data_IF_009564981672
#
_entry.id   IF_009564981672
#
_cell.length_a   1.000
_cell.length_b   1.000
_cell.length_c   1.000
_cell.angle_alpha   90.00
_cell.angle_beta   90.00
_cell.angle_gamma   90.00
#
_symmetry.space_group_name_H-M   'P 1'
#
loop_
_entity.id
_entity.type
_entity.pdbx_description
1 polymer ?
#
# COMPACT_ATOMS: atom_id res chain seq x y z
N UNK A 1 43.61 8.51 -18.33
CA UNK A 1 42.29 7.43 -18.57
C UNK A 1 41.56 8.19 -17.79
N UNK A 2 40.67 9.20 -17.33
CA UNK A 2 40.23 10.03 -16.39
C UNK A 2 39.28 9.17 -15.96
N UNK A 3 39.48 8.30 -14.53
CA UNK A 3 37.91 7.97 -14.16
C UNK A 3 36.95 9.15 -13.15
N UNK A 4 36.08 9.09 -13.95
CA UNK A 4 34.86 9.84 -13.76
C UNK A 4 33.90 9.20 -12.22
N UNK A 5 34.79 9.57 -11.08
CA UNK A 5 34.60 9.32 -10.11
C UNK A 5 33.03 9.28 -9.54
N UNK A 6 31.60 8.79 -9.81
CA UNK A 6 30.37 9.03 -9.57
C UNK A 6 30.10 9.21 -8.48
N UNK A 7 30.04 9.74 -7.28
CA UNK A 7 29.33 9.76 -6.09
C UNK A 7 27.85 8.65 -6.18
N UNK A 8 28.09 7.84 -5.20
CA UNK A 8 27.06 6.72 -4.98
C UNK A 8 26.60 6.92 -3.85
N UNK A 9 25.11 7.00 -3.89
CA UNK A 9 23.91 7.13 -2.92
C UNK A 9 23.37 6.05 -2.21
N UNK A 10 22.31 5.82 -1.16
CA UNK A 10 20.99 5.23 -1.14
C UNK A 10 20.07 6.10 -1.50
N UNK A 11 19.43 5.80 -1.92
CA UNK A 11 17.71 6.38 -2.30
C UNK A 11 16.46 6.12 -1.21
N UNK A 12 16.54 7.58 -0.67
CA UNK A 12 15.12 7.20 0.43
C UNK A 12 13.85 7.05 0.13
N UNK A 13 13.25 6.47 0.20
CA UNK A 13 11.29 7.11 -0.68
C UNK A 13 10.89 6.57 0.73
N UNK A 14 9.45 8.00 1.48
CA UNK A 14 8.98 7.66 2.33
C UNK A 14 7.50 7.03 2.18
N UNK A 15 7.25 6.42 2.51
CA UNK A 15 5.64 6.03 2.77
C UNK A 15 4.94 6.32 3.90
N UNK A 16 4.27 7.90 3.98
CA UNK A 16 3.42 8.22 4.45
C UNK A 16 2.09 7.99 4.27
N UNK A 17 0.84 7.36 5.93
CA UNK A 17 -0.37 7.64 5.62
C UNK A 17 -0.71 6.46 5.00
N UNK A 18 -1.88 6.40 4.67
CA UNK A 18 -2.92 5.18 4.22
C UNK A 18 -2.38 5.21 2.56
N UNK A 19 -2.54 3.82 2.26
CA UNK A 19 -2.52 3.29 0.89
C UNK A 19 -3.20 3.17 0.14
N UNK A 20 -3.26 3.83 -1.37
CA UNK A 20 -4.60 4.12 -1.85
C UNK A 20 -4.92 5.49 -1.13
N UNK A 21 -4.74 6.15 -0.19
CA UNK A 21 -4.80 7.65 -0.26
C UNK A 21 -3.99 8.86 -0.33
N UNK A 22 -3.28 8.85 0.67
CA UNK A 22 -2.12 9.50 0.21
C UNK A 22 -0.79 8.79 -0.20
N UNK A 23 -0.63 7.63 0.09
CA UNK A 23 0.55 6.64 -0.54
C UNK A 23 -0.41 6.11 -2.02
N UNK A 24 0.26 6.79 -2.83
CA UNK A 24 -0.66 6.74 -4.25
C UNK A 24 0.27 5.69 -5.21
N UNK A 25 -0.06 4.30 -5.79
CA UNK A 25 1.04 4.00 -6.88
C UNK A 25 1.40 4.52 -7.67
N UNK A 26 0.60 5.66 -8.77
CA UNK A 26 0.57 6.31 -9.44
C UNK A 26 2.04 7.46 -9.48
N UNK A 27 1.67 7.85 -7.99
CA UNK A 27 3.06 8.44 -7.74
C UNK A 27 5.01 8.02 -7.70
N UNK A 28 4.29 6.97 -6.81
CA UNK A 28 5.47 6.30 -6.58
C UNK A 28 6.28 5.26 -7.28
N UNK A 29 5.88 4.70 -8.03
CA UNK A 29 6.22 3.64 -9.13
C UNK A 29 6.95 4.34 -10.05
N UNK A 30 6.87 5.29 -10.59
CA UNK A 30 7.49 6.42 -11.52
C UNK A 30 9.22 6.40 -10.70
N UNK A 31 8.41 6.98 -9.58
CA UNK A 31 10.07 7.16 -8.29
C UNK A 31 11.04 5.95 -8.39
N UNK A 32 10.30 4.73 -7.74
CA UNK A 32 10.80 3.39 -8.04
C UNK A 32 11.62 3.04 -8.95
N UNK A 33 10.83 3.26 -10.09
CA UNK A 33 11.50 3.18 -11.82
C UNK A 33 12.83 3.85 -12.25
N UNK A 34 12.96 4.81 -11.47
CA UNK A 34 14.16 6.11 -11.88
C UNK A 34 15.33 5.49 -10.77
N UNK A 35 15.14 4.72 -9.34
CA UNK A 35 16.00 4.33 -8.61
C UNK A 35 16.12 2.89 -9.29
N UNK A 36 15.33 1.92 -9.91
CA UNK A 36 15.82 1.15 -10.01
C UNK A 36 16.84 1.32 -11.39
N UNK A 37 16.39 1.74 -12.09
CA UNK A 37 17.48 2.41 -13.69
C UNK A 37 18.54 2.82 -13.09
N UNK A 38 18.61 3.58 -11.97
CA UNK A 38 20.07 5.11 -11.93
C UNK A 38 20.93 3.75 -11.16
N UNK A 39 22.30 4.22 -12.17
CA UNK A 39 23.54 3.52 -11.42
C UNK A 39 24.10 4.44 -10.47
N UNK A 40 23.13 5.60 -9.85
CA UNK A 40 23.90 6.92 -8.89
C UNK A 40 23.32 6.38 -7.18
N UNK A 41 22.01 5.33 -7.69
CA UNK A 41 22.10 4.39 -6.49
C UNK A 41 22.38 3.36 -6.59
N UNK A 42 22.79 2.80 -5.46
CA UNK A 42 23.30 1.25 -5.28
C UNK A 42 22.37 0.82 -4.30
N UNK A 43 21.62 1.34 -3.62
CA UNK A 43 20.25 0.57 -2.73
C UNK A 43 18.85 1.46 -2.35
N UNK A 44 18.09 1.21 -1.76
CA UNK A 44 16.62 1.76 -1.38
C UNK A 44 16.68 1.57 -0.31
N UNK A 45 16.32 2.40 0.82
CA UNK A 45 15.23 2.55 2.13
C UNK A 45 14.16 3.03 1.71
N UNK A 46 13.30 2.10 2.01
CA UNK A 46 11.61 2.79 2.51
C UNK A 46 11.77 2.65 3.60
N UNK A 47 11.37 3.88 4.20
CA UNK A 47 10.72 4.61 5.21
C UNK A 47 9.34 4.42 5.39
N UNK A 48 8.62 3.87 6.24
CA UNK A 48 7.15 3.35 6.43
C UNK A 48 6.68 4.41 7.61
N UNK A 49 5.63 4.59 7.71
CA UNK A 49 5.08 4.79 8.66
C UNK A 49 3.29 5.13 8.59
N UNK A 50 2.58 3.98 8.03
CA UNK A 50 1.34 3.43 7.13
C UNK A 50 0.50 2.55 8.42
N UNK A 51 -0.90 2.83 8.37
CA UNK A 51 -1.50 2.01 8.92
C UNK A 51 -1.88 0.64 8.01
N UNK A 52 -1.80 0.80 6.33
CA UNK A 52 -2.08 -0.26 5.16
C UNK A 52 -3.24 1.02 4.40
N UNK A 53 -3.44 0.02 3.96
CA UNK A 53 -4.73 0.23 3.09
C UNK A 53 -5.36 -0.33 1.79
N UNK A 54 -5.84 0.24 0.49
CA UNK A 54 -5.88 -0.57 -0.11
C UNK A 54 -4.68 -1.74 -0.58
N UNK A 55 -5.90 -2.69 -0.54
CA UNK A 55 -5.03 -4.36 -1.13
C UNK A 55 -4.49 -4.41 -2.69
N UNK A 56 -4.81 -3.36 -3.75
CA UNK A 56 -4.55 -3.37 -4.73
C UNK A 56 -3.29 -2.06 -5.28
N UNK A 57 -3.41 -1.14 -4.57
CA UNK A 57 -2.27 -0.11 -4.15
C UNK A 57 -0.90 -0.81 -3.38
N UNK A 58 -1.30 -1.70 -2.44
CA UNK A 58 -0.36 -2.05 -1.88
C UNK A 58 0.64 -3.46 -2.53
N UNK A 59 -0.42 -4.33 -3.44
CA UNK A 59 0.53 -5.08 -4.34
C UNK A 59 1.31 -4.63 -5.76
N UNK A 60 0.46 -3.39 -6.11
CA UNK A 60 0.96 -2.29 -6.57
C UNK A 60 1.93 -1.80 -6.54
N UNK A 61 2.66 -1.56 -5.48
CA UNK A 61 3.79 -1.16 -4.73
C UNK A 61 5.03 -2.14 -4.17
N UNK A 62 4.28 -3.31 -4.15
CA UNK A 62 4.91 -4.54 -3.57
C UNK A 62 6.10 -5.15 -4.55
N UNK A 63 4.86 -5.10 -5.91
CA UNK A 63 5.69 -5.59 -7.15
C UNK A 63 6.53 -4.68 -7.63
N UNK A 64 6.64 -3.34 -7.73
CA UNK A 64 7.68 -2.25 -7.82
C UNK A 64 8.74 -2.03 -7.51
N UNK A 65 9.02 -2.62 -5.35
CA UNK A 65 10.17 -2.54 -5.46
C UNK A 65 10.35 -4.10 -5.21
N UNK A 66 9.96 -5.02 -5.46
CA UNK A 66 10.12 -6.60 -5.74
C UNK A 66 11.76 -6.34 -6.98
N UNK A 67 11.38 -5.36 -7.74
CA UNK A 67 11.58 -5.60 -9.30
C UNK A 67 13.34 -4.65 -8.84
N UNK A 68 12.92 -3.74 -8.08
CA UNK A 68 14.44 -3.17 -7.50
C UNK A 68 15.04 -3.94 -6.50
N UNK A 69 14.81 -5.17 -5.76
CA UNK A 69 15.06 -6.08 -4.44
C UNK A 69 16.05 -7.05 -5.14
N UNK A 70 14.89 -7.31 -6.80
CA UNK A 70 15.92 -8.23 -7.82
C UNK A 70 17.66 -7.89 -8.26
N UNK A 71 17.48 -6.91 -7.83
CA UNK A 71 18.99 -6.23 -8.46
C UNK A 71 19.86 -5.30 -7.76
N UNK A 72 19.01 -4.85 -6.51
CA UNK A 72 19.96 -3.69 -5.63
C UNK A 72 19.17 -4.06 -4.27
N UNK A 73 20.27 -4.20 -3.02
CA UNK A 73 19.73 -3.74 -1.66
C UNK A 73 18.63 -3.25 -1.54
N UNK A 74 17.62 -3.54 -0.60
CA UNK A 74 16.51 -2.66 -0.05
C UNK A 74 15.95 -3.57 1.32
N UNK A 75 15.89 -1.92 2.17
CA UNK A 75 15.54 -2.36 3.25
C UNK A 75 14.39 -1.32 3.87
N UNK A 76 13.50 -2.23 4.14
CA UNK A 76 12.18 -1.69 4.51
C UNK A 76 12.48 -0.93 6.40
N UNK A 77 12.63 -0.04 6.58
CA UNK A 77 12.84 0.64 7.73
C UNK A 77 10.93 1.36 7.96
N UNK A 78 10.34 0.86 9.59
CA UNK A 78 9.18 0.85 9.84
C UNK A 78 9.46 1.98 11.46
N UNK A 79 9.21 2.95 11.11
CA UNK A 79 9.27 4.17 11.80
C UNK A 79 8.41 4.36 13.22
N UNK A 80 6.79 4.03 12.55
CA UNK A 80 5.57 4.28 13.62
C UNK A 80 4.74 3.12 13.92
N UNK A 81 4.19 3.20 12.06
CA UNK A 81 3.49 1.94 11.79
C UNK A 81 3.51 0.86 10.72
N UNK A 82 3.79 -0.03 10.38
CA UNK A 82 3.85 -0.67 9.17
C UNK A 82 2.96 -1.68 9.61
N UNK A 83 1.55 -1.61 9.24
CA UNK A 83 0.87 -2.46 9.66
C UNK A 83 -0.18 -2.59 8.67
N UNK A 84 -0.62 -4.21 8.25
CA UNK A 84 -1.57 -4.38 6.91
C UNK A 84 -0.78 -4.50 5.53
N UNK A 85 -1.05 -3.98 4.42
CA UNK A 85 -0.75 -3.43 3.29
C UNK A 85 0.32 -2.45 3.52
N UNK A 86 0.85 -1.45 4.24
CA UNK A 86 2.80 -1.56 4.88
C UNK A 86 3.30 -2.40 5.30
N UNK A 87 2.56 -3.53 6.24
CA UNK A 87 3.65 -5.23 6.33
C UNK A 87 3.93 -5.74 4.70
N UNK A 88 2.85 -5.82 4.34
CA UNK A 88 2.69 -6.19 3.08
C UNK A 88 3.87 -5.33 2.37
N UNK A 89 3.60 -4.33 1.34
CA UNK A 89 4.89 -3.68 1.06
C UNK A 89 6.33 -3.96 1.54
N UNK A 90 6.26 -3.96 3.05
CA UNK A 90 7.92 -4.48 3.84
C UNK A 90 8.15 -5.72 3.43
N UNK A 91 7.71 -6.67 2.91
CA UNK A 91 8.27 -8.02 2.69
C UNK A 91 8.87 -8.16 1.23
N UNK A 92 8.50 -6.81 0.99
CA UNK A 92 9.60 -6.70 -0.67
C UNK A 92 10.98 -6.25 -0.30
N UNK A 93 10.84 -6.14 0.90
CA UNK A 93 12.40 -5.80 0.82
C UNK A 93 13.33 -7.40 1.41
N UNK A 94 14.62 -6.80 1.23
CA UNK A 94 15.41 -8.39 2.47
C UNK A 94 15.65 -7.79 3.65
N UNK A 95 15.29 -6.98 4.09
CA UNK A 95 15.28 -6.97 5.53
C UNK A 95 14.49 -6.00 5.76
N UNK A 96 13.98 -6.01 6.27
CA UNK A 96 12.99 -5.17 7.90
C UNK A 96 13.24 -5.03 8.68
N UNK A 97 13.59 -3.35 9.51
CA UNK A 97 13.92 -2.55 10.44
C UNK A 97 12.94 -2.24 11.20
N UNK A 98 12.59 -2.52 12.56
CA UNK A 98 11.60 -1.71 12.79
C UNK A 98 12.00 -1.35 14.42
N UNK A 99 11.37 0.44 14.62
CA UNK A 99 12.24 0.65 16.72
C UNK A 99 11.22 0.33 17.25
N UNK A 100 11.60 -0.61 18.32
CA UNK A 100 10.98 -1.21 19.46
C UNK A 100 9.98 -1.00 19.59
N UNK A 101 9.17 0.39 19.49
CA UNK A 101 7.80 0.67 20.03
C UNK A 101 6.77 0.81 18.73
N UNK A 102 7.51 0.35 17.58
CA UNK A 102 6.33 0.37 16.36
C UNK A 102 5.65 -0.74 15.92
N UNK A 103 4.04 -0.23 16.33
CA UNK A 103 3.12 -0.97 15.41
C UNK A 103 3.51 -1.76 13.78
N UNK A 104 3.81 -3.02 14.32
CA UNK A 104 3.84 -3.86 13.40
C UNK A 104 2.32 -5.35 12.90
N UNK A 105 2.75 -5.59 12.19
CA UNK A 105 1.02 -6.52 11.83
C UNK A 105 0.09 -6.30 11.54
N UNK A 106 -1.24 -6.60 11.51
CA UNK A 106 -2.45 -6.69 11.17
C UNK A 106 -2.50 -7.19 9.89
N UNK A 107 -2.11 -8.26 10.26
CA UNK A 107 -1.73 -9.31 8.86
C UNK A 107 -3.16 -10.20 8.67
N UNK A 108 -4.30 -9.47 7.69
CA UNK A 108 -5.30 -9.73 7.35
C UNK A 108 -5.75 -8.81 6.06
N UNK A 109 -7.05 -9.25 5.79
CA UNK A 109 -8.04 -8.70 4.74
C UNK A 109 -8.89 -8.43 5.65
N UNK A 110 -9.83 -7.16 5.79
CA UNK A 110 -11.70 -6.71 5.82
C UNK A 110 -12.30 -6.39 4.89
N UNK A 111 -13.50 -6.31 4.57
CA UNK A 111 -14.09 -5.41 3.51
C UNK A 111 -15.33 -5.56 4.97
N UNK A 112 -15.59 -4.20 5.02
CA UNK A 112 -16.32 -3.75 5.76
C UNK A 112 -18.20 -3.15 4.87
N UNK A 113 -18.91 -4.01 5.66
CA UNK A 113 -20.16 -3.43 4.82
C UNK A 113 -21.12 -2.96 5.59
N UNK A 114 -21.24 -1.84 6.14
CA UNK A 114 -22.69 -1.71 6.91
C UNK A 114 -23.94 -1.94 5.86
N UNK A 115 -24.93 -2.32 6.79
CA UNK A 115 -26.20 -2.41 6.21
C UNK A 115 -27.39 -1.83 6.99
N UNK A 116 -28.12 -1.30 6.29
CA UNK A 116 -29.45 -0.07 7.65
C UNK A 116 -30.59 -0.43 6.70
N UNK A 117 -30.88 -1.77 6.38
CA UNK A 117 -32.64 -1.91 5.85
C UNK A 117 -33.70 -2.11 6.79
N UNK A 118 -33.45 -2.12 8.13
CA UNK A 118 -33.95 -2.25 9.38
C UNK A 118 -34.08 -1.20 9.50
N UNK A 119 -32.70 -0.08 9.97
CA UNK A 119 -33.46 1.43 9.63
C UNK A 119 -34.21 1.95 8.86
N UNK A 120 -33.97 1.83 7.31
CA UNK A 120 -35.06 2.15 6.38
C UNK A 120 -36.46 1.77 6.69
N UNK A 121 -36.32 -0.08 6.84
CA UNK A 121 -38.01 0.31 7.32
C UNK A 121 -38.74 1.03 8.48
N UNK A 122 -37.75 1.28 9.67
CA UNK A 122 -38.46 1.58 10.48
C UNK A 122 -38.63 3.58 10.05
N UNK A 123 -38.06 4.19 9.11
CA UNK A 123 -38.53 5.21 8.81
C UNK A 123 -39.56 5.22 7.87
N UNK A 124 -39.91 4.17 7.22
CA UNK A 124 -40.84 4.07 6.22
C UNK A 124 -39.90 4.31 4.80
N UNK A 125 -39.06 4.18 4.45
CA UNK A 125 -38.12 3.91 3.41
C UNK A 125 -37.99 2.93 2.91
N UNK A 126 -38.41 2.58 1.58
CA UNK A 126 -38.50 1.52 0.52
C UNK A 126 -37.52 1.76 -0.50
N UNK A 127 -36.85 0.79 -1.37
CA UNK A 127 -35.69 1.08 -2.28
C UNK A 127 -36.14 -0.13 -3.44
N UNK A 128 -37.00 0.74 -4.78
CA UNK A 128 -37.51 -0.40 -5.71
C UNK A 128 -35.87 -0.24 -6.41
N UNK A 129 -35.09 -1.03 -6.69
CA UNK A 129 -34.04 -0.79 -7.78
C UNK A 129 -33.91 -1.78 -8.98
N UNK A 130 -34.06 -1.47 -9.67
CA UNK A 130 -34.26 -2.16 -11.20
C UNK A 130 -32.56 -2.24 -11.97
N UNK A 131 -32.13 -3.14 -12.07
CA UNK A 131 -31.00 -3.62 -12.45
C UNK A 131 -30.91 -4.44 -13.84
N UNK A 132 -29.73 -4.70 -14.20
CA UNK A 132 -29.74 -5.37 -15.82
C UNK A 132 -28.73 -7.10 -14.94
N UNK A 133 -28.30 -6.84 -13.61
CA UNK A 133 -27.54 -7.84 -12.94
C UNK A 133 -27.85 -8.01 -11.81
N UNK A 134 -28.46 -9.66 -11.70
CA UNK A 134 -28.10 -10.17 -9.98
C UNK A 134 -27.15 -9.28 -8.63
N UNK A 135 -26.05 -9.04 -9.14
CA UNK A 135 -25.27 -8.42 -8.52
C UNK A 135 -24.87 -7.10 -8.71
N UNK A 136 -25.55 -6.14 -9.43
CA UNK A 136 -25.22 -4.57 -10.02
C UNK A 136 -25.32 -3.52 -8.51
N UNK A 137 -26.05 -4.36 -7.57
CA UNK A 137 -26.28 -3.46 -6.68
C UNK A 137 -25.95 -4.05 -5.61
N UNK A 138 -24.94 -5.42 -5.09
CA UNK A 138 -24.36 -5.62 -4.58
C UNK A 138 -23.46 -4.95 -3.57
N UNK A 139 -23.17 -4.98 -2.40
CA UNK A 139 -22.90 -4.08 -1.25
C UNK A 139 -23.92 -2.88 -0.66
N UNK A 140 -25.08 -3.16 -1.49
CA UNK A 140 -26.25 -1.66 -0.91
C UNK A 140 -26.53 -1.70 0.27
N UNK A 141 -26.95 -0.44 1.23
CA UNK A 141 -27.32 -0.54 3.00
C UNK A 141 -28.31 -1.06 2.59
N UNK A 142 -29.53 -1.27 1.75
CA UNK A 142 -30.74 -0.89 1.70
C UNK A 142 -31.12 -2.83 1.77
N UNK A 143 -30.11 -3.93 1.72
CA UNK A 143 -30.39 -5.32 1.49
C UNK A 143 -29.60 -5.77 2.47
N UNK A 144 -29.89 -7.02 3.08
CA UNK A 144 -29.47 -7.92 3.50
C UNK A 144 -28.00 -8.21 2.88
N UNK A 145 -26.66 -9.11 3.61
CA UNK A 145 -26.06 -9.64 2.75
C UNK A 145 -26.00 -10.66 1.63
#
# INVERSE_FOLDING_TARGET
MVSVWRKQSIAVVELYGTIGGAVRPAIYLPILERVRNSRRFRGLVIAIDSPGGSAAASEELYRGISKIASTKPVVAYIRERGASGAYYISCAAQKIVAVPNALVGSIGVIFARPTAEQLFQKVGLDFSIQKSGKYKDMYGPWRKP
#
